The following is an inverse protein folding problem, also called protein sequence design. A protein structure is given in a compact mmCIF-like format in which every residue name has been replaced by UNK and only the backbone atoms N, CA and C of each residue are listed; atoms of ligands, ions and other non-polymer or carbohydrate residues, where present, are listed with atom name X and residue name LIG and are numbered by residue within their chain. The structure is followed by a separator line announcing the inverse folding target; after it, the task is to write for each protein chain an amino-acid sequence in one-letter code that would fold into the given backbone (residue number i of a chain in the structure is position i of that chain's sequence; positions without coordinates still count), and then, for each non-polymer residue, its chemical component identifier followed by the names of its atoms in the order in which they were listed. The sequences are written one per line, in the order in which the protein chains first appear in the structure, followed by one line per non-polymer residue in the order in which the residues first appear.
data_IF_759010686361
#
_entry.id   IF_759010686361
#
_cell.length_a   1.000
_cell.length_b   1.000
_cell.length_c   1.000
_cell.angle_alpha   90.00
_cell.angle_beta   90.00
_cell.angle_gamma   90.00
#
_symmetry.space_group_name_H-M   'P 1'
#
loop_
_entity.id
_entity.type
_entity.pdbx_description
1 polymer ?
#
# COMPACT_ATOMS: atom_id res chain seq x y z
N UNK A 1 -10.23 -16.81 48.95
CA UNK A 1 -10.56 -16.91 47.09
C UNK A 1 -11.37 -16.37 45.79
N UNK A 2 -12.05 -15.13 46.62
CA UNK A 2 -12.75 -14.67 45.07
C UNK A 2 -11.24 -13.56 44.43
N UNK A 3 -10.49 -13.48 44.38
CA UNK A 3 -9.41 -13.04 43.84
C UNK A 3 -8.89 -13.69 42.40
N UNK A 4 -9.00 -15.13 42.74
CA UNK A 4 -8.15 -15.63 41.50
C UNK A 4 -9.43 -16.34 40.48
N UNK A 5 -10.40 -16.01 40.81
CA UNK A 5 -11.69 -16.28 40.01
C UNK A 5 -12.01 -15.03 38.67
N UNK A 6 -11.14 -13.65 39.26
CA UNK A 6 -11.58 -12.84 38.18
C UNK A 6 -10.32 -12.57 37.04
N UNK A 7 -9.24 -12.80 37.82
CA UNK A 7 -8.22 -13.39 37.09
C UNK A 7 -8.14 -14.28 35.40
N UNK A 8 -8.69 -15.33 36.20
CA UNK A 8 -9.42 -16.52 35.00
C UNK A 8 -10.24 -15.41 33.77
N UNK A 9 -11.24 -15.13 34.10
CA UNK A 9 -12.80 -14.64 33.36
C UNK A 9 -11.75 -13.26 32.83
N UNK A 10 -10.55 -12.32 33.10
CA UNK A 10 -10.15 -11.67 32.34
C UNK A 10 -9.30 -12.41 30.79
N UNK A 11 -8.52 -13.19 31.25
CA UNK A 11 -7.69 -13.85 30.33
C UNK A 11 -8.38 -14.48 29.18
N UNK A 12 -9.80 -15.21 29.42
CA UNK A 12 -10.35 -16.02 28.66
C UNK A 12 -11.67 -14.84 27.59
N UNK A 13 -11.54 -13.83 28.31
CA UNK A 13 -11.91 -12.67 27.53
C UNK A 13 -11.37 -11.85 26.60
N UNK A 14 -9.98 -12.21 26.97
CA UNK A 14 -9.34 -11.81 25.60
C UNK A 14 -8.71 -12.06 24.60
N UNK A 15 -8.79 -13.64 24.96
CA UNK A 15 -8.40 -14.56 24.13
C UNK A 15 -10.02 -14.78 22.83
N UNK A 16 -10.95 -14.92 23.74
CA UNK A 16 -12.26 -14.89 22.84
C UNK A 16 -12.33 -13.62 21.81
N UNK A 17 -12.13 -12.83 22.33
CA UNK A 17 -12.24 -11.41 21.48
C UNK A 17 -11.18 -11.23 20.09
N UNK A 18 -9.83 -12.16 20.23
CA UNK A 18 -8.95 -12.21 19.63
C UNK A 18 -9.23 -13.46 18.40
N UNK A 19 -9.92 -14.37 19.21
CA UNK A 19 -10.41 -15.70 18.24
C UNK A 19 -11.63 -14.91 17.27
N UNK A 20 -12.30 -14.23 18.08
CA UNK A 20 -13.37 -13.64 17.25
C UNK A 20 -12.93 -12.78 15.89
N UNK A 21 -11.79 -12.11 16.01
CA UNK A 21 -11.37 -11.61 14.86
C UNK A 21 -10.81 -12.17 13.81
N UNK A 22 -10.37 -13.34 14.19
CA UNK A 22 -9.60 -14.17 13.43
C UNK A 22 -11.27 -14.91 12.09
N UNK A 23 -12.05 -15.17 13.13
CA UNK A 23 -13.67 -15.86 12.39
C UNK A 23 -13.52 -14.84 11.45
N UNK A 24 -13.86 -13.51 11.46
CA UNK A 24 -14.43 -12.33 10.35
C UNK A 24 -14.02 -12.31 9.20
N UNK A 25 -12.67 -13.25 8.91
CA UNK A 25 -11.99 -13.52 7.70
C UNK A 25 -11.62 -12.06 6.70
N UNK A 26 -11.49 -10.79 7.25
CA UNK A 26 -11.15 -9.92 6.57
C UNK A 26 -9.43 -9.46 6.80
N UNK A 27 -8.85 -9.14 6.04
CA UNK A 27 -8.00 -8.49 6.36
C UNK A 27 -7.74 -7.79 7.30
N UNK A 28 -6.72 -7.63 8.08
CA UNK A 28 -6.25 -6.62 9.39
C UNK A 28 -5.80 -5.20 8.93
N UNK A 29 -4.98 -5.09 7.36
CA UNK A 29 -4.24 -4.21 6.61
C UNK A 29 -5.09 -2.80 6.03
N UNK A 30 -5.32 -1.67 5.81
CA UNK A 30 -5.62 -1.21 4.66
C UNK A 30 -4.70 -0.48 3.62
N UNK A 31 -4.57 -1.18 2.01
CA UNK A 31 -3.93 -0.06 1.32
C UNK A 31 -4.17 0.96 0.87
N UNK A 32 -4.01 2.54 0.92
CA UNK A 32 -4.52 3.39 0.46
C UNK A 32 -3.67 3.96 -0.80
N UNK A 33 -4.15 4.14 -1.91
CA UNK A 33 -3.52 3.29 -2.65
C UNK A 33 -3.70 4.92 -3.99
N UNK A 34 -3.55 6.38 -3.63
CA UNK A 34 -3.98 7.67 -4.54
C UNK A 34 -3.54 7.01 -6.02
N UNK A 35 -4.57 7.26 -7.07
CA UNK A 35 -3.97 6.73 -8.50
C UNK A 35 -4.54 8.15 -9.80
N UNK A 36 -4.28 8.36 -10.80
CA UNK A 36 -4.36 9.62 -11.60
C UNK A 36 -3.50 9.13 -12.92
N UNK A 37 -4.02 9.23 -14.23
CA UNK A 37 -3.33 9.14 -15.05
C UNK A 37 -1.70 9.90 -14.84
N UNK A 38 -1.28 9.51 -15.69
CA UNK A 38 -1.12 8.26 -16.32
C UNK A 38 -0.67 6.97 -15.67
N UNK A 39 -0.79 6.74 -14.22
CA UNK A 39 -0.36 5.65 -13.25
C UNK A 39 -1.30 4.70 -13.05
N UNK A 40 -2.07 4.90 -13.80
CA UNK A 40 -3.50 3.99 -14.03
C UNK A 40 -2.85 2.09 -14.23
N UNK A 41 -1.72 2.19 -14.96
CA UNK A 41 -1.11 1.08 -15.53
C UNK A 41 -0.27 0.39 -14.56
N UNK A 42 0.64 0.92 -13.73
CA UNK A 42 1.29 0.38 -12.85
C UNK A 42 0.37 -0.01 -11.80
N UNK A 43 -0.71 0.52 -11.63
CA UNK A 43 -1.73 -0.01 -10.40
C UNK A 43 -2.42 -1.59 -10.86
N UNK A 44 -2.92 -1.21 -12.09
CA UNK A 44 -3.62 -2.40 -12.91
C UNK A 44 -2.51 -4.09 -13.24
N UNK A 45 -1.76 -3.54 -13.06
CA UNK A 45 -0.48 -4.59 -13.05
C UNK A 45 0.07 -4.70 -11.91
N UNK A 46 -0.36 -4.07 -11.22
CA UNK A 46 -0.13 -4.45 -9.37
C UNK A 46 -1.33 -5.49 -8.88
N UNK A 47 -2.59 -4.56 -9.00
CA UNK A 47 -3.88 -5.51 -8.38
C UNK A 47 -3.85 -6.69 -9.24
N UNK A 48 -3.78 -7.34 -10.56
CA UNK A 48 -3.53 -8.17 -11.34
C UNK A 48 -2.62 -9.55 -10.44
N UNK A 49 -1.38 -8.88 -10.04
CA UNK A 49 -0.79 -9.80 -9.49
C UNK A 49 -1.30 -9.98 -8.11
N UNK A 50 -1.40 -9.18 -6.84
CA UNK A 50 -2.34 -8.93 -5.48
C UNK A 50 -3.53 -10.21 -5.85
N UNK A 51 -4.25 -9.85 -6.54
CA UNK A 51 -5.61 -10.68 -6.99
C UNK A 51 -4.78 -12.44 -6.95
N UNK A 52 -3.68 -12.79 -7.38
CA UNK A 52 -3.55 -13.95 -8.08
C UNK A 52 -3.07 -14.22 -6.30
N UNK A 53 -2.09 -13.82 -5.67
CA UNK A 53 -2.11 -14.01 -4.15
C UNK A 53 -2.67 -13.83 -2.94
N UNK A 54 -2.99 -15.64 -2.69
CA UNK A 54 -4.14 -15.85 -2.07
C UNK A 54 -3.33 -14.94 -0.57
N UNK A 55 -1.93 -14.65 -0.24
CA UNK A 55 -1.34 -14.00 1.24
C UNK A 55 -1.62 -12.37 0.90
N UNK A 56 -2.21 -11.89 0.35
CA UNK A 56 -2.11 -10.50 -0.25
C UNK A 56 -3.31 -10.53 -0.11
N UNK A 57 -4.49 -10.65 -0.62
CA UNK A 57 -5.86 -10.71 -0.29
C UNK A 57 -6.04 -11.03 1.17
N UNK A 58 -5.46 -11.81 1.93
CA UNK A 58 -5.60 -12.09 2.74
C UNK A 58 -5.02 -11.22 3.89
N UNK A 59 -4.09 -10.49 3.85
CA UNK A 59 -3.14 -9.53 4.95
C UNK A 59 -3.49 -8.25 4.37
N UNK A 60 -3.78 -7.68 3.24
CA UNK A 60 -4.44 -6.65 2.84
C UNK A 60 -5.64 -6.08 2.30
N UNK A 61 -6.83 -5.41 2.41
CA UNK A 61 -7.69 -4.73 1.48
C UNK A 61 -7.18 -3.68 1.00
N UNK A 62 -7.18 -3.44 -0.46
CA UNK A 62 -7.11 -2.31 -0.92
C UNK A 62 -8.05 -1.22 -1.40
N UNK A 63 -7.90 -0.01 -1.18
CA UNK A 63 -8.50 1.25 -1.51
C UNK A 63 -8.08 2.31 -2.61
N UNK A 64 -8.47 2.20 -3.40
CA UNK A 64 -8.13 3.12 -4.75
C UNK A 64 -8.59 4.66 -4.79
N UNK A 65 -7.55 5.73 -4.07
CA UNK A 65 -8.39 6.91 -4.48
C UNK A 65 -7.67 7.38 -5.36
N UNK A 66 -9.21 8.46 -5.93
CA UNK A 66 -9.55 8.82 -7.29
C UNK A 66 -9.51 10.80 -6.94
N UNK A 67 -9.37 11.25 -8.02
CA UNK A 67 -9.60 12.55 -8.09
C UNK A 67 -10.70 13.33 -8.08
N UNK A 68 -11.68 12.13 -9.03
CA UNK A 68 -12.89 12.72 -9.28
C UNK A 68 -13.38 11.56 -10.01
N UNK A 69 -14.60 11.37 -10.31
CA UNK A 69 -15.52 10.60 -10.86
C UNK A 69 -15.01 9.92 -12.38
N UNK A 70 -14.28 10.92 -12.99
CA UNK A 70 -14.32 10.42 -14.59
C UNK A 70 -12.69 9.75 -14.18
N UNK A 71 -11.47 9.95 -13.57
CA UNK A 71 -10.46 9.29 -13.18
C UNK A 71 -10.92 7.89 -13.23
N UNK A 72 -12.10 7.34 -11.86
CA UNK A 72 -13.05 6.88 -10.99
C UNK A 72 -13.30 5.59 -12.04
N UNK A 73 -14.14 6.35 -13.47
CA UNK A 73 -14.95 5.53 -14.38
C UNK A 73 -13.48 5.02 -15.72
N UNK A 74 -12.75 5.53 -15.86
CA UNK A 74 -11.55 5.35 -16.49
C UNK A 74 -10.05 4.36 -15.71
N UNK A 75 -10.58 4.01 -14.46
CA UNK A 75 -9.83 3.09 -14.07
C UNK A 75 -10.41 1.93 -14.17
N UNK A 76 -11.52 1.79 -13.59
CA UNK A 76 -12.90 0.73 -13.87
C UNK A 76 -13.00 -0.06 -15.24
N UNK A 77 -13.18 1.36 -16.06
CA UNK A 77 -13.41 0.32 -17.90
C UNK A 77 -12.03 0.06 -18.01
N UNK A 78 -10.38 0.57 -17.83
CA UNK A 78 -9.31 -0.18 -18.21
C UNK A 78 -9.29 -1.76 -17.31
N UNK A 79 -9.52 -1.21 -15.78
CA UNK A 79 -9.68 -2.53 -15.23
C UNK A 79 -10.22 -3.96 -15.68
N UNK A 80 -12.23 -3.70 -16.57
CA UNK A 80 -12.40 -4.25 -16.97
C UNK A 80 -12.17 -4.97 -18.05
N UNK A 81 -11.67 -4.21 -19.27
CA UNK A 81 -10.81 -4.72 -20.46
C UNK A 81 -10.11 -5.45 -20.09
N UNK A 82 -9.11 -4.99 -18.83
CA UNK A 82 -7.64 -5.68 -19.02
C UNK A 82 -8.14 -7.22 -18.56
N UNK A 83 -9.13 -7.70 -17.77
CA UNK A 83 -9.82 -9.03 -17.16
C UNK A 83 -11.23 -9.77 -17.53
N UNK A 84 -11.88 -8.96 -18.38
CA UNK A 84 -12.57 -9.90 -19.48
C UNK A 84 -12.51 -11.18 -19.77
N UNK A 85 -11.34 -11.47 -19.97
CA UNK A 85 -10.91 -12.74 -20.63
C UNK A 85 -10.67 -13.60 -19.56
N UNK A 86 -11.00 -13.66 -18.06
CA UNK A 86 -10.03 -14.08 -17.18
C UNK A 86 -11.41 -14.73 -16.09
N UNK A 87 -12.59 -13.75 -16.03
CA UNK A 87 -13.73 -13.64 -15.35
C UNK A 87 -14.93 -13.97 -15.87
N UNK A 88 -15.30 -15.14 -15.96
CA UNK A 88 -16.68 -15.70 -16.84
C UNK A 88 -17.90 -15.73 -16.05
N UNK A 89 -17.66 -15.00 -14.53
CA UNK A 89 -18.55 -14.83 -13.44
C UNK A 89 -19.02 -13.08 -13.32
N UNK A 90 -18.94 -12.27 -13.54
CA UNK A 90 -18.91 -10.72 -13.15
C UNK A 90 -18.43 -10.50 -12.09
N UNK A 91 -17.18 -11.18 -11.78
CA UNK A 91 -16.69 -11.46 -10.54
C UNK A 91 -16.31 -9.75 -10.19
N UNK A 92 -16.84 -9.65 -8.77
CA UNK A 92 -16.34 -8.14 -7.85
C UNK A 92 -14.94 -7.90 -8.17
N UNK A 93 -15.26 -6.43 -8.40
CA UNK A 93 -13.73 -5.76 -7.93
C UNK A 93 -13.37 -5.37 -6.98
N UNK A 94 -11.92 -5.92 -7.08
CA UNK A 94 -11.40 -6.50 -5.64
C UNK A 94 -10.84 -5.80 -4.86
N UNK A 95 -10.62 -4.40 -5.26
CA UNK A 95 -10.29 -3.07 -5.11
C UNK A 95 -11.63 -2.33 -4.59
N UNK A 96 -11.80 -1.21 -3.75
CA UNK A 96 -12.81 -0.30 -3.33
C UNK A 96 -12.41 1.21 -3.77
N UNK A 97 -13.39 1.63 -4.05
CA UNK A 97 -13.15 3.16 -4.88
C UNK A 97 -13.22 3.75 -3.77
N UNK A 98 -12.42 5.36 -3.46
CA UNK A 98 -12.86 6.56 -2.84
C UNK A 98 -12.44 7.38 -3.64
N UNK A 99 -13.47 8.72 -3.48
CA UNK A 99 -13.35 9.81 -4.22
C UNK A 99 -12.59 11.27 -3.19
N UNK A 100 -11.26 11.72 -3.93
CA UNK A 100 -11.17 12.35 -2.73
C UNK A 100 -12.40 13.86 -2.47
N UNK A 101 -12.19 14.16 -1.18
CA UNK A 101 -13.12 15.14 -0.72
C UNK A 101 -12.65 16.59 -1.53
N UNK A 102 -13.60 17.38 -2.08
CA UNK A 102 -13.43 18.91 -2.37
C UNK A 102 -12.71 19.84 -0.77
N UNK A 103 -11.57 20.19 -0.85
CA UNK A 103 -10.96 20.90 0.19
C UNK A 103 -11.14 21.97 -0.63
N UNK A 104 -11.87 23.10 -0.26
CA UNK A 104 -11.67 24.51 -0.73
C UNK A 104 -10.31 24.94 -0.47
N UNK A 105 -9.08 25.13 -1.41
CA UNK A 105 -8.03 25.21 -0.93
C UNK A 105 -6.96 24.69 -1.91
N UNK A 106 -5.47 24.92 -2.02
CA UNK A 106 -4.10 24.47 -2.60
C UNK A 106 -4.36 23.40 -2.06
N UNK A 107 -4.68 22.20 -3.26
CA UNK A 107 -4.49 20.64 -2.98
C UNK A 107 -2.96 20.41 -3.36
N UNK A 108 -2.40 20.30 -2.45
CA UNK A 108 -1.39 19.43 -2.20
C UNK A 108 -0.52 18.22 -2.94
N UNK A 109 -0.27 17.43 -3.70
CA UNK A 109 -0.24 16.17 -4.33
C UNK A 109 -0.48 15.36 -3.20
N UNK A 110 0.02 15.30 -1.90
CA UNK A 110 -0.14 14.42 -0.85
C UNK A 110 -1.16 14.17 0.41
N UNK A 111 -2.05 15.38 0.07
CA UNK A 111 -3.47 15.33 0.16
C UNK A 111 -4.20 13.83 0.11
N UNK A 112 -4.32 13.62 -1.37
CA UNK A 112 -5.25 12.63 -1.74
C UNK A 112 -5.01 10.68 -0.50
N UNK A 113 -3.64 11.32 -0.15
CA UNK A 113 -3.45 10.06 0.67
C UNK A 113 -4.09 10.01 2.06
N UNK A 114 -3.83 11.29 2.77
CA UNK A 114 -4.65 12.02 3.83
C UNK A 114 -5.79 11.59 3.80
N UNK A 115 -6.49 11.83 3.15
CA UNK A 115 -7.92 12.03 2.44
C UNK A 115 -8.69 10.85 2.74
N UNK A 116 -7.64 9.82 1.60
CA UNK A 116 -8.12 8.31 1.45
C UNK A 116 -7.77 7.87 3.10
N UNK A 117 -6.98 7.97 4.03
CA UNK A 117 -6.89 7.32 5.42
C UNK A 117 -8.18 8.01 6.14
N UNK A 118 -8.26 9.28 6.18
CA UNK A 118 -9.46 10.37 6.84
C UNK A 118 -10.79 9.30 6.65
N UNK A 119 -11.12 8.97 5.46
CA UNK A 119 -12.44 8.61 4.59
C UNK A 119 -12.42 7.38 5.59
N UNK A 120 -11.17 6.54 5.23
CA UNK A 120 -11.25 4.94 5.87
C UNK A 120 -11.33 4.87 7.61
N UNK A 121 -11.53 5.92 8.52
CA UNK A 121 -11.30 6.04 9.55
C UNK A 121 -12.80 6.35 9.86
N UNK A 122 -13.58 7.29 8.95
CA UNK A 122 -15.07 7.50 9.28
C UNK A 122 -15.75 6.43 8.63
N UNK A 123 -15.65 5.63 7.25
CA UNK A 123 -16.27 4.85 7.21
C UNK A 123 -16.79 4.15 8.09
N UNK A 124 -15.87 3.52 8.88
CA UNK A 124 -16.22 2.58 10.18
C UNK A 124 -15.06 3.15 12.03
N UNK A 125 -16.28 3.82 12.52
CA UNK A 125 -15.28 3.56 14.09
C UNK A 125 -15.42 2.57 14.17
N UNK A 126 -15.51 1.31 13.87
CA UNK A 126 -15.47 0.18 14.37
C UNK A 126 -14.33 -0.89 13.44
N UNK A 127 -13.64 0.17 12.94
CA UNK A 127 -12.82 -0.17 11.18
C UNK A 127 -11.89 -1.50 11.73
N UNK A 128 -12.04 -2.54 10.74
CA UNK A 128 -11.10 -3.85 11.52
C UNK A 128 -10.00 -3.70 10.96
N UNK A 129 -9.41 -2.97 10.18
CA UNK A 129 -7.90 -2.30 9.91
C UNK A 129 -6.95 -2.28 11.42
N UNK A 130 -6.05 -2.33 11.22
CA UNK A 130 -5.36 -2.21 12.81
C UNK A 130 -4.41 -0.98 11.94
N UNK A 131 -3.66 -1.34 10.93
CA UNK A 131 -3.22 -0.91 10.22
C UNK A 131 -3.64 -0.39 8.76
N UNK A 132 -2.99 1.03 8.43
CA UNK A 132 -3.30 1.39 7.04
C UNK A 132 -1.96 1.85 6.38
N UNK A 133 -1.47 1.20 5.12
CA UNK A 133 -0.53 1.33 4.64
C UNK A 133 -0.78 2.39 3.53
N UNK A 134 0.01 3.14 3.51
CA UNK A 134 0.02 4.32 2.35
C UNK A 134 0.71 4.10 1.30
N UNK A 135 0.03 3.73 0.40
CA UNK A 135 0.85 3.28 -0.79
C UNK A 135 1.01 3.77 -2.31
N UNK A 136 2.09 4.49 -3.09
CA UNK A 136 1.82 4.64 -4.31
C UNK A 136 1.62 3.94 -4.81
N UNK A 137 0.77 4.37 -6.46
CA UNK A 137 -0.03 3.48 -7.69
C UNK A 137 1.16 2.58 -8.22
N UNK A 138 2.72 3.01 -8.04
CA UNK A 138 3.62 2.61 -9.10
C UNK A 138 4.68 1.59 -7.93
N UNK A 139 3.61 0.47 -7.75
CA UNK A 139 4.30 -0.66 -6.46
C UNK A 139 4.16 -1.99 -7.88
N UNK A 140 4.97 -2.53 -7.63
CA UNK A 140 4.89 -3.85 -8.43
C UNK A 140 5.01 -5.25 -7.26
N UNK A 141 4.85 -6.22 -7.24
CA UNK A 141 4.78 -7.81 -6.60
C UNK A 141 5.76 -8.37 -7.68
N UNK A 142 6.85 -8.58 -6.64
CA UNK A 142 8.19 -9.73 -6.94
C UNK A 142 7.18 -10.81 -6.77
N UNK A 143 6.94 -11.02 -5.54
CA UNK A 143 6.52 -12.36 -4.96
C UNK A 143 5.45 -12.32 -3.86
N UNK A 144 4.92 -13.25 -2.87
CA UNK A 144 4.09 -13.24 -2.17
C UNK A 144 4.39 -13.20 -0.78
N UNK A 145 5.90 -13.25 -0.62
CA UNK A 145 6.50 -13.30 0.72
C UNK A 145 6.16 -12.16 1.02
N UNK A 146 5.92 -10.81 0.53
CA UNK A 146 6.16 -9.19 1.08
C UNK A 146 4.40 -9.26 1.78
N UNK A 147 3.72 -10.21 1.47
CA UNK A 147 2.37 -10.02 2.19
C UNK A 147 2.43 -11.03 3.16
N UNK A 148 3.48 -12.37 3.64
CA UNK A 148 3.67 -13.05 4.32
C UNK A 148 3.84 -12.81 6.07
N UNK A 149 2.97 -12.53 7.01
CA UNK A 149 3.26 -12.14 7.99
C UNK A 149 3.39 -10.52 7.84
N UNK A 150 3.07 -9.73 7.35
CA UNK A 150 2.60 -8.63 7.02
C UNK A 150 2.31 -8.25 8.15
N UNK A 151 0.88 -8.17 9.06
CA UNK A 151 0.31 -7.51 10.33
C UNK A 151 1.31 -7.90 11.14
N UNK A 152 2.35 -8.93 11.18
CA UNK A 152 3.13 -9.46 12.37
C UNK A 152 4.33 -7.85 12.65
N UNK A 153 5.12 -7.82 10.93
CA UNK A 153 5.58 -6.82 10.96
C UNK A 153 5.87 -5.39 11.19
N UNK A 154 4.11 -4.98 11.22
CA UNK A 154 3.32 -3.87 11.23
C UNK A 154 3.68 -3.93 12.67
N UNK A 155 3.29 -4.90 13.56
CA UNK A 155 3.45 -4.29 14.61
C UNK A 155 4.58 -4.38 15.69
N UNK A 156 5.33 -5.49 15.20
CA UNK A 156 6.89 -5.10 15.17
C UNK A 156 7.66 -4.09 15.07
N UNK A 157 7.39 -3.10 13.93
CA UNK A 157 7.62 -2.02 13.77
C UNK A 157 7.34 -0.74 14.39
N UNK A 158 5.99 -1.22 14.84
CA UNK A 158 5.07 0.43 15.80
C UNK A 158 5.55 0.19 16.92
N UNK A 159 5.64 -1.27 17.69
CA UNK A 159 6.28 -1.71 19.10
C UNK A 159 7.57 -0.91 19.19
N UNK A 160 8.28 -1.34 18.23
CA UNK A 160 9.96 -0.58 18.28
C UNK A 160 9.56 0.98 17.79
N UNK A 161 8.87 1.86 18.05
CA UNK A 161 8.22 2.96 17.62
C UNK A 161 9.14 3.48 16.74
N UNK A 162 9.07 2.41 15.70
CA UNK A 162 10.30 3.06 13.89
C UNK A 162 9.53 3.24 12.93
N UNK A 163 9.13 4.43 12.88
CA UNK A 163 8.41 5.13 11.75
C UNK A 163 9.03 5.59 10.40
N UNK A 164 8.35 5.64 9.21
CA UNK A 164 8.62 5.85 8.15
C UNK A 164 9.63 7.57 8.51
N UNK A 165 10.53 7.09 7.83
CA UNK A 165 11.75 8.57 7.58
C UNK A 165 12.78 8.41 9.23
N UNK A 166 12.29 7.65 9.80
CA UNK A 166 12.89 7.30 11.20
C UNK A 166 14.98 6.70 11.24
N UNK A 167 14.71 6.17 10.01
CA UNK A 167 16.26 5.77 9.47
C UNK A 167 16.77 6.28 8.50
N UNK A 168 16.50 7.37 8.04
CA UNK A 168 16.87 7.93 7.06
C UNK A 168 18.50 9.02 7.80
N UNK A 169 19.33 8.06 7.83
CA UNK A 169 20.72 9.20 8.09
C UNK A 169 20.62 9.88 7.05
N UNK A 170 21.55 11.41 7.88
CA UNK A 170 21.19 12.79 7.13
C UNK A 170 21.96 12.65 5.78
N UNK A 171 22.94 11.60 5.14
CA UNK A 171 22.82 11.33 3.89
C UNK A 171 22.20 10.53 2.99
N UNK A 172 21.04 10.11 3.47
CA UNK A 172 19.82 9.07 3.29
C UNK A 172 19.31 9.82 1.87
N UNK A 173 18.98 10.95 1.93
CA UNK A 173 18.71 11.98 1.04
C UNK A 173 19.50 11.76 -0.76
N UNK A 174 20.40 12.23 -0.38
CA UNK A 174 21.58 12.84 -1.25
C UNK A 174 21.38 10.90 -2.40
N UNK A 175 21.48 9.59 -1.72
CA UNK A 175 20.87 8.76 -2.35
C UNK A 175 19.58 8.23 -3.00
N UNK A 176 18.99 8.92 -2.80
CA UNK A 176 17.36 8.63 -3.56
C UNK A 176 17.00 8.98 -4.56
N UNK A 177 18.05 10.15 -4.96
CA UNK A 177 18.57 10.43 -6.73
C UNK A 177 18.55 9.33 -7.14
N UNK A 178 19.08 8.50 -6.95
CA UNK A 178 20.51 7.45 -7.63
C UNK A 178 19.28 5.90 -7.41
N UNK A 179 18.34 6.12 -6.78
CA UNK A 179 16.97 4.79 -5.99
C UNK A 179 16.22 5.22 -7.43
N UNK A 180 16.10 6.47 -7.76
CA UNK A 180 14.73 6.52 -8.78
C UNK A 180 15.50 5.89 -9.99
N UNK A 181 16.70 6.23 -10.61
CA UNK A 181 17.05 5.63 -11.61
C UNK A 181 17.50 4.22 -11.92
N UNK A 182 17.35 3.45 -10.78
CA UNK A 182 17.40 1.96 -10.49
C UNK A 182 16.38 1.09 -10.68
N UNK A 183 14.87 1.95 -10.28
CA UNK A 183 14.04 1.45 -10.76
C UNK A 183 12.91 1.17 -12.30
N UNK A 184 13.51 2.38 -12.52
CA UNK A 184 13.05 2.71 -14.20
C UNK A 184 13.98 2.06 -15.34
N UNK A 185 14.60 0.64 -15.52
CA UNK A 185 15.40 0.45 -16.77
C UNK A 185 14.68 1.31 -17.56
N UNK A 186 16.12 1.72 -17.58
CA UNK A 186 15.93 2.56 -18.89
C UNK A 186 15.61 1.45 -20.28
N UNK A 187 14.77 1.68 -21.29
CA UNK A 187 14.64 0.76 -22.83
C UNK A 187 16.23 0.65 -23.33
N UNK A 188 16.42 -0.46 -23.88
CA UNK A 188 17.80 -0.22 -24.76
C UNK A 188 18.34 1.04 -25.34
N UNK A 189 19.05 1.31 -25.89
CA UNK A 189 18.81 2.30 -26.64
C UNK A 189 18.54 1.66 -28.01
N UNK A 190 17.66 2.56 -28.53
CA UNK A 190 16.05 2.54 -29.54
C UNK A 190 15.45 1.84 -29.11
N UNK A 191 15.02 1.87 -27.91
CA UNK A 191 13.16 1.99 -27.57
C UNK A 191 12.77 3.11 -27.63
N UNK A 192 11.48 3.55 -27.48
CA UNK A 192 9.85 4.36 -27.89
C UNK A 192 10.93 5.90 -26.83
N UNK A 193 10.69 7.27 -27.69
CA UNK A 193 10.88 8.00 -27.16
C UNK A 193 10.78 8.65 -25.53
N UNK A 194 9.31 8.46 -25.71
CA UNK A 194 9.05 9.11 -24.21
C UNK A 194 9.32 8.47 -23.14
N UNK A 195 9.80 6.93 -22.85
CA UNK A 195 10.14 6.68 -21.92
C UNK A 195 11.64 6.93 -21.40
N UNK A 196 12.23 7.35 -22.92
CA UNK A 196 13.89 7.93 -22.53
C UNK A 196 13.89 8.84 -22.05
N UNK A 197 13.02 9.91 -21.99
CA UNK A 197 13.02 11.90 -21.43
C UNK A 197 13.02 11.24 -19.97
N UNK A 198 12.37 10.40 -19.38
CA UNK A 198 12.41 10.05 -17.99
C UNK A 198 13.68 9.63 -17.48
N UNK A 199 14.72 8.77 -18.16
CA UNK A 199 16.26 8.56 -17.62
C UNK A 199 17.13 9.81 -17.58
N UNK A 200 16.70 10.71 -17.09
CA UNK A 200 17.54 11.91 -16.85
C UNK A 200 19.29 11.51 -16.33
N UNK A 201 20.42 10.86 -17.02
CA UNK A 201 21.82 10.90 -17.24
C UNK A 201 22.20 10.08 -15.91
N UNK A 202 21.16 9.50 -15.16
CA UNK A 202 21.99 9.35 -13.95
C UNK A 202 21.80 7.86 -13.98
N UNK A 203 22.85 6.97 -14.25
CA UNK A 203 23.28 5.81 -13.84
C UNK A 203 22.81 5.34 -12.31
N UNK A 204 21.98 4.60 -11.93
CA UNK A 204 22.11 4.39 -10.82
C UNK A 204 22.96 3.69 -10.43
N UNK A 205 23.68 4.23 -9.47
CA UNK A 205 24.45 3.70 -8.63
C UNK A 205 24.41 1.89 -7.98
N UNK A 206 25.25 0.99 -8.50
CA UNK A 206 25.26 -0.23 -7.83
C UNK A 206 25.03 -0.83 -7.13
N UNK A 207 25.60 0.19 -6.05
CA UNK A 207 25.33 -0.16 -4.45
C UNK A 207 24.04 0.37 -4.04
N UNK A 208 23.27 1.09 -4.68
CA UNK A 208 22.00 1.87 -4.70
C UNK A 208 21.05 0.58 -4.94
N UNK A 209 21.33 0.33 -5.92
CA UNK A 209 20.25 -0.85 -7.02
C UNK A 209 20.42 -2.27 -5.85
N UNK A 210 22.05 -2.29 -5.46
CA UNK A 210 21.74 -3.77 -4.67
C UNK A 210 21.31 -3.50 -3.16
N UNK A 211 21.36 -2.07 -2.27
CA UNK A 211 20.87 -2.10 -1.17
C UNK A 211 19.13 -2.39 -1.86
N UNK A 212 18.13 -1.23 -2.43
CA UNK A 212 16.77 -1.30 -2.62
C UNK A 212 16.73 -2.30 -2.93
N UNK A 213 16.90 -3.61 -3.68
CA UNK A 213 16.69 -5.12 -4.01
C UNK A 213 17.27 -6.08 -2.81
N UNK A 214 17.91 -5.75 -1.75
CA UNK A 214 18.35 -5.97 -0.44
C UNK A 214 16.62 -5.75 0.40
N UNK A 215 16.41 -4.49 0.33
CA UNK A 215 15.42 -3.95 1.38
C UNK A 215 13.93 -4.56 0.73
N UNK A 216 14.01 -4.55 -0.34
CA UNK A 216 12.59 -4.64 -1.12
C UNK A 216 12.58 -6.10 -2.24
N UNK A 217 13.30 -6.76 -1.42
CA UNK A 217 13.39 -8.35 -2.46
C UNK A 217 12.15 -9.23 -2.76
N UNK A 218 10.76 -8.48 -1.38
CA UNK A 218 9.78 -9.01 -2.12
C UNK A 218 8.68 -8.28 -2.70
N UNK A 219 9.39 -6.88 -3.24
CA UNK A 219 8.53 -5.50 -3.72
C UNK A 219 9.44 -4.95 -4.80
N UNK A 220 8.91 -4.75 -5.94
CA UNK A 220 9.66 -3.99 -7.22
C UNK A 220 8.69 -2.43 -6.94
N UNK A 221 9.63 -1.41 -5.95
CA UNK A 221 9.10 -0.40 -5.57
C UNK A 221 9.33 0.79 -6.89
N UNK A 222 8.07 0.81 -8.03
CA UNK A 222 9.39 1.63 -9.07
C UNK A 222 9.00 3.55 -8.70
N UNK A 223 8.66 3.68 -7.20
CA UNK A 223 8.62 5.02 -6.72
C UNK A 223 9.73 4.90 -5.40
N UNK A 224 10.21 6.12 -4.97
CA UNK A 224 11.50 6.78 -4.65
C UNK A 224 10.91 6.25 -3.27
N UNK A 225 10.29 5.26 -2.84
CA UNK A 225 10.13 5.08 -0.99
C UNK A 225 10.20 3.82 -1.15
N UNK A 226 11.75 3.81 -0.29
CA UNK A 226 12.14 1.99 0.00
C UNK A 226 11.36 1.25 1.52
N UNK A 227 10.51 2.17 1.94
CA UNK A 227 9.67 1.89 3.04
C UNK A 227 8.01 2.43 2.63
N UNK A 228 7.37 1.49 2.66
CA UNK A 228 5.47 1.71 2.25
C UNK A 228 5.23 2.82 3.97
N UNK A 229 5.04 3.95 3.82
CA UNK A 229 4.42 4.50 5.15
C UNK A 229 3.65 4.02 5.49
N UNK A 230 3.59 3.63 6.97
CA UNK A 230 2.27 3.00 7.63
C UNK A 230 1.77 3.41 8.39
N UNK A 231 0.34 3.17 8.76
CA UNK A 231 -0.20 4.51 10.49
C UNK A 231 -1.00 2.84 11.34
N UNK A 232 -0.31 3.19 12.21
CA UNK A 232 -1.73 2.52 13.13
C UNK A 232 -3.07 3.34 13.24
N UNK A 233 -3.91 2.35 13.36
CA UNK A 233 -5.14 3.28 12.61
C UNK A 233 -6.01 4.07 14.02
N UNK A 234 -5.56 3.05 15.10
CA UNK A 234 -6.17 3.82 16.86
C UNK A 234 -5.31 5.46 16.78
N UNK A 235 -4.05 5.39 16.21
CA UNK A 235 -3.00 6.18 16.27
C UNK A 235 -3.44 7.39 15.53
N UNK A 236 -4.06 7.60 14.42
CA UNK A 236 -4.62 8.06 13.65
C UNK A 236 -5.92 8.86 13.99
N UNK A 237 -6.71 8.20 14.49
CA UNK A 237 -8.15 8.73 15.01
C UNK A 237 -8.16 9.33 15.93
N UNK A 238 -6.89 9.49 16.95
CA UNK A 238 -6.76 10.34 18.03
C UNK A 238 -6.60 11.86 17.72
N UNK A 239 -5.43 11.46 16.59
CA UNK A 239 -5.14 13.15 16.09
C UNK A 239 -6.06 14.42 15.74
#
# INVERSE_FOLDING_TARGET
MLRAAVLLGACLLVGALRERRDRQGGAAVAGIVPVHPPKFRFLLDFLTHWEKCDEARNALDIYVIFSDEADRRAFADAWSQDNETSRGDGTRVPWKALLVQDLHGKNPKSWKKLDGLAQILDMSPQSPYEFGLIMDAEIALNSCAGFTGLLGRLREKHAAKTWYGDKTNRNGISKMRYAAGAVSPCPPPGGEPERASWCGGTKASSEVTARINKETADFTVYTWWTDVPYVHMETARRM
#
